data_IF_298612718856
#
_entry.id   IF_298612718856
#
_cell.length_a   1.000
_cell.length_b   1.000
_cell.length_c   1.000
_cell.angle_alpha   90.00
_cell.angle_beta   90.00
_cell.angle_gamma   90.00
#
_symmetry.space_group_name_H-M   'P 1'
#
loop_
_entity.id
_entity.type
_entity.pdbx_description
1 polymer ?
#
# COMPACT_ATOMS: atom_id res chain seq x y z
N UNK A 1 2.33 45.41 20.20
CA UNK A 1 2.84 43.87 18.84
C UNK A 1 3.37 43.26 20.38
N UNK A 2 2.79 42.22 20.26
CA UNK A 2 3.41 40.91 21.92
C UNK A 2 4.12 39.75 20.67
N UNK A 3 5.63 39.86 21.65
CA UNK A 3 6.62 38.81 20.89
C UNK A 3 5.96 37.48 20.92
N UNK A 4 6.08 36.68 20.05
CA UNK A 4 5.09 35.16 20.08
C UNK A 4 5.82 34.05 21.47
N UNK A 5 6.78 34.27 21.28
CA UNK A 5 7.78 33.46 22.62
C UNK A 5 7.62 33.59 24.05
N UNK A 6 7.69 34.98 24.32
CA UNK A 6 7.98 35.29 25.68
C UNK A 6 6.32 35.94 26.04
N UNK A 7 5.73 36.47 25.08
CA UNK A 7 4.11 37.06 24.99
C UNK A 7 4.03 39.05 25.89
N UNK A 8 5.31 39.64 25.88
CA UNK A 8 6.01 40.98 26.23
C UNK A 8 5.57 41.61 25.16
N UNK A 9 5.16 43.09 26.06
CA UNK A 9 4.88 43.67 24.56
C UNK A 9 6.10 44.01 23.97
N UNK A 10 6.32 44.48 22.27
CA UNK A 10 7.47 44.93 22.15
C UNK A 10 7.25 46.47 21.64
N UNK A 11 8.47 46.87 22.31
CA UNK A 11 8.47 48.71 21.72
C UNK A 11 8.64 48.28 20.02
N UNK A 12 7.59 49.62 19.41
CA UNK A 12 7.75 49.50 18.00
C UNK A 12 9.30 49.71 17.67
N UNK A 13 9.50 49.43 16.43
CA UNK A 13 11.11 50.09 15.99
C UNK A 13 12.50 48.83 16.49
N UNK A 14 12.02 48.05 17.59
CA UNK A 14 12.91 46.92 18.00
C UNK A 14 11.98 45.69 17.72
N UNK A 15 11.36 45.28 17.07
CA UNK A 15 10.59 44.20 16.46
C UNK A 15 12.16 43.70 15.04
N UNK A 16 12.15 42.31 15.33
CA UNK A 16 12.54 41.49 14.25
C UNK A 16 11.45 40.42 14.32
N UNK A 17 11.15 39.91 12.78
CA UNK A 17 9.89 39.07 12.05
C UNK A 17 10.83 38.06 11.67
N UNK A 18 10.17 37.03 11.73
CA UNK A 18 9.95 35.72 10.65
C UNK A 18 8.71 35.75 10.68
N UNK A 19 8.92 35.60 9.00
CA UNK A 19 7.34 35.49 8.48
C UNK A 19 6.72 36.11 9.05
N UNK A 20 5.63 35.88 9.44
CA UNK A 20 4.11 36.78 10.12
C UNK A 20 4.12 37.10 11.66
N UNK A 21 5.53 36.46 12.01
CA UNK A 21 5.44 36.27 13.88
C UNK A 21 6.74 37.25 14.12
N UNK A 22 6.66 38.00 15.04
CA UNK A 22 6.91 39.32 16.21
C UNK A 22 8.01 38.55 16.57
N UNK A 23 9.28 39.08 16.83
CA UNK A 23 9.64 38.60 18.23
C UNK A 23 10.77 39.75 18.65
N UNK A 24 10.80 40.14 20.39
CA UNK A 24 11.91 40.61 20.67
C UNK A 24 12.87 40.71 20.53
N UNK A 25 14.30 40.70 20.66
CA UNK A 25 15.44 40.83 20.22
C UNK A 25 15.68 39.55 20.84
N UNK A 26 15.66 39.59 21.90
CA UNK A 26 16.50 38.10 22.70
C UNK A 26 15.80 37.03 22.23
N UNK A 27 14.36 36.70 21.92
CA UNK A 27 13.85 35.77 21.80
C UNK A 27 14.16 35.42 19.93
N UNK A 28 14.66 36.31 19.23
CA UNK A 28 14.65 36.38 18.22
C UNK A 28 16.47 35.44 17.87
N UNK A 29 17.04 36.06 18.78
CA UNK A 29 18.86 35.66 19.00
C UNK A 29 18.45 34.15 19.29
N UNK A 30 17.71 33.86 20.59
CA UNK A 30 17.71 32.44 20.94
C UNK A 30 16.88 31.52 19.49
N UNK A 31 16.50 32.14 18.95
CA UNK A 31 16.11 30.94 17.43
C UNK A 31 16.59 31.27 16.48
N UNK A 32 17.54 31.89 16.16
CA UNK A 32 18.97 31.92 15.53
C UNK A 32 19.88 30.91 15.79
N UNK A 33 20.27 31.22 17.34
CA UNK A 33 20.92 30.45 17.89
C UNK A 33 20.62 28.81 17.84
N UNK A 34 20.22 28.46 16.97
CA UNK A 34 20.03 26.84 17.28
C UNK A 34 20.73 25.94 17.93
N UNK A 35 20.27 25.42 19.39
CA UNK A 35 21.09 25.28 19.96
C UNK A 35 21.84 24.16 19.48
N UNK A 36 23.03 24.48 19.09
CA UNK A 36 24.16 23.01 19.02
C UNK A 36 23.83 22.31 19.92
N UNK A 37 23.20 20.78 19.85
CA UNK A 37 22.73 19.90 20.93
C UNK A 37 24.53 19.66 21.53
N UNK A 38 24.92 20.03 22.36
CA UNK A 38 25.59 20.37 23.28
C UNK A 38 25.04 18.79 24.55
N UNK A 39 25.50 17.34 24.22
CA UNK A 39 25.24 16.61 24.84
C UNK A 39 25.52 16.85 26.07
N UNK A 40 24.93 17.34 27.22
CA UNK A 40 25.04 17.41 28.82
C UNK A 40 24.22 16.62 29.11
N UNK A 41 24.22 15.29 29.70
CA UNK A 41 23.07 14.58 29.94
C UNK A 41 22.09 15.16 31.48
N UNK A 42 20.92 15.39 31.11
CA UNK A 42 19.99 15.20 32.27
C UNK A 42 19.64 14.30 32.45
N UNK A 43 19.80 13.52 33.85
CA UNK A 43 19.37 12.35 34.67
C UNK A 43 18.06 12.87 34.52
N UNK A 44 16.93 12.62 33.75
CA UNK A 44 15.56 13.32 33.45
C UNK A 44 15.20 11.75 34.19
N UNK A 45 14.45 11.83 35.44
CA UNK A 45 13.72 11.14 35.52
C UNK A 45 12.19 11.11 34.67
N UNK A 46 12.41 10.63 33.75
CA UNK A 46 11.27 10.30 32.76
C UNK A 46 10.19 9.71 33.32
N UNK A 47 9.70 10.09 33.83
CA UNK A 47 8.05 9.51 34.10
C UNK A 47 7.24 8.56 32.96
N UNK A 48 7.83 7.38 33.23
CA UNK A 48 7.86 6.45 31.70
C UNK A 48 5.80 6.05 31.75
N UNK A 49 5.47 7.41 31.07
CA UNK A 49 3.99 7.20 30.88
C UNK A 49 3.51 5.41 30.31
N UNK A 50 2.75 4.92 30.60
CA UNK A 50 2.80 3.28 30.84
C UNK A 50 1.84 2.93 29.47
N UNK A 51 2.06 2.77 28.35
CA UNK A 51 1.20 2.66 27.17
C UNK A 51 0.86 1.59 27.16
N UNK A 52 -0.78 1.21 27.03
CA UNK A 52 -0.54 -0.69 26.44
C UNK A 52 -0.48 -1.02 25.29
N UNK A 53 -0.24 -2.08 24.97
CA UNK A 53 0.08 -2.78 23.65
C UNK A 53 -1.37 -2.95 23.26
N UNK A 54 -1.71 -3.11 21.61
CA UNK A 54 -3.49 -2.89 21.77
C UNK A 54 -3.72 -4.48 21.34
N UNK A 55 -2.73 -5.28 21.06
CA UNK A 55 -3.01 -6.70 21.12
C UNK A 55 -3.49 -7.11 22.58
N UNK A 56 -2.12 -6.98 23.42
CA UNK A 56 -1.98 -7.95 24.41
C UNK A 56 -2.45 -7.12 25.59
N UNK A 57 -2.66 -5.95 25.56
CA UNK A 57 -3.02 -4.85 26.30
C UNK A 57 -2.06 -5.22 27.69
N UNK A 58 -0.65 -5.59 27.57
CA UNK A 58 0.43 -5.41 28.80
C UNK A 58 0.75 -4.24 28.39
N UNK A 59 1.64 -3.43 29.72
CA UNK A 59 2.19 -2.45 29.77
C UNK A 59 3.13 -2.52 29.17
N UNK A 60 3.54 -1.39 28.03
CA UNK A 60 4.41 -1.12 27.65
C UNK A 60 5.35 0.01 27.90
N UNK A 61 6.64 0.10 27.97
CA UNK A 61 7.79 1.44 27.82
C UNK A 61 7.72 2.22 26.42
N UNK A 62 7.44 3.04 26.85
CA UNK A 62 7.11 4.03 24.77
C UNK A 62 8.86 3.80 24.55
N UNK A 63 9.51 3.62 25.23
CA UNK A 63 11.20 3.35 24.74
C UNK A 63 10.79 1.87 23.67
N UNK A 64 10.14 0.95 24.30
CA UNK A 64 10.32 -0.26 23.41
C UNK A 64 9.33 -0.35 22.46
N UNK A 65 8.35 0.48 22.50
CA UNK A 65 6.89 0.31 21.83
C UNK A 65 7.16 0.49 20.34
N UNK A 66 6.74 -0.73 19.51
CA UNK A 66 6.47 -0.31 18.04
C UNK A 66 5.18 0.51 17.35
N UNK A 67 5.72 1.34 16.70
CA UNK A 67 4.31 2.02 16.16
C UNK A 67 4.31 1.63 15.12
N UNK A 68 3.07 1.19 14.26
CA UNK A 68 2.10 0.89 12.85
C UNK A 68 1.25 1.80 13.21
N UNK A 69 1.20 3.28 12.39
CA UNK A 69 0.65 4.17 12.40
C UNK A 69 0.15 4.88 13.51
N UNK A 70 -1.17 4.58 13.89
CA UNK A 70 -1.58 5.21 15.12
C UNK A 70 -1.65 4.17 16.65
N UNK A 71 -1.36 2.55 15.93
CA UNK A 71 -1.29 1.49 16.95
C UNK A 71 -0.02 1.54 17.25
N UNK A 72 0.25 1.32 18.76
CA UNK A 72 1.33 1.31 19.38
C UNK A 72 1.18 -0.39 19.64
N UNK A 73 2.59 -1.25 19.68
CA UNK A 73 2.60 -2.85 19.37
C UNK A 73 3.23 -3.46 21.13
N UNK A 74 3.52 -4.02 21.60
CA UNK A 74 4.45 -4.63 22.51
C UNK A 74 5.66 -5.45 21.34
N UNK A 75 7.12 -5.80 21.71
CA UNK A 75 7.92 -6.15 20.36
C UNK A 75 7.30 -7.40 20.21
N UNK A 76 7.02 -8.65 20.53
CA UNK A 76 6.60 -9.71 20.59
C UNK A 76 5.23 -10.23 19.45
N UNK A 77 4.24 -9.14 20.28
CA UNK A 77 2.73 -9.15 19.02
C UNK A 77 3.66 -7.89 17.67
N UNK A 78 4.59 -7.63 17.54
CA UNK A 78 4.68 -6.80 16.26
C UNK A 78 5.58 -7.78 15.34
N UNK A 79 6.38 -8.65 15.83
CA UNK A 79 7.04 -9.83 15.33
C UNK A 79 5.84 -10.55 14.81
N UNK A 80 5.06 -10.93 15.25
CA UNK A 80 3.86 -11.73 14.96
C UNK A 80 2.88 -10.92 13.82
N UNK A 81 2.93 -9.98 13.69
CA UNK A 81 2.31 -9.14 12.61
C UNK A 81 2.93 -9.04 11.29
N UNK A 82 4.35 -9.17 11.21
CA UNK A 82 5.64 -9.64 10.59
C UNK A 82 5.93 -10.90 10.02
N UNK A 83 4.97 -11.55 10.88
CA UNK A 83 5.21 -12.86 10.28
C UNK A 83 4.08 -12.93 9.09
N UNK A 84 4.32 -12.60 8.22
CA UNK A 84 3.46 -13.80 6.70
C UNK A 84 3.58 -14.74 7.05
N UNK A 85 2.47 -16.23 7.24
CA UNK A 85 2.51 -17.12 7.64
C UNK A 85 3.20 -17.22 5.75
N UNK A 86 4.28 -17.80 6.17
CA UNK A 86 4.85 -18.94 4.88
C UNK A 86 3.37 -19.57 4.02
N UNK A 87 3.01 -19.62 2.98
CA UNK A 87 1.65 -20.31 3.46
C UNK A 87 2.13 -21.79 2.28
N UNK A 88 2.00 -22.40 3.36
CA UNK A 88 2.65 -23.97 3.21
C UNK A 88 1.90 -24.10 1.48
N UNK A 89 2.14 -23.77 0.47
CA UNK A 89 1.68 -24.37 -0.49
C UNK A 89 2.01 -26.50 -0.11
N UNK A 90 0.86 -26.64 0.19
CA UNK A 90 1.11 -28.02 0.16
C UNK A 90 -0.06 -28.05 1.20
N UNK A 91 -1.59 -28.48 0.14
CA UNK A 91 -2.43 -29.16 0.73
C UNK A 91 -2.83 -30.17 -0.82
N UNK A 92 -2.67 -31.80 -0.60
CA UNK A 92 -2.69 -32.07 -2.14
C UNK A 92 -3.89 -32.21 -2.64
N UNK A 93 -4.03 -31.65 -3.62
CA UNK A 93 -5.21 -32.61 -4.73
C UNK A 93 -5.30 -33.68 -4.43
N UNK A 94 -6.38 -34.30 -3.37
CA UNK A 94 -6.69 -35.93 -3.66
C UNK A 94 -8.33 -35.68 -3.61
N UNK A 95 -7.86 -36.22 -4.70
CA UNK A 95 -9.31 -36.80 -5.20
C UNK A 95 -10.74 -36.55 -4.22
N UNK A 96 -11.33 -35.36 -4.67
CA UNK A 96 -13.20 -35.23 -4.39
C UNK A 96 -13.59 -35.41 -5.70
N UNK A 97 -13.86 -36.88 -6.04
CA UNK A 97 -15.17 -37.40 -6.97
C UNK A 97 -16.27 -36.51 -6.71
N UNK A 98 -17.01 -35.79 -7.90
CA UNK A 98 -17.82 -35.30 -8.30
C UNK A 98 -19.14 -36.33 -8.61
N UNK A 99 -19.96 -35.75 -7.50
CA UNK A 99 -21.59 -36.53 -7.91
C UNK A 99 -22.23 -35.34 -8.44
N UNK A 100 -22.77 -35.48 -10.40
CA UNK A 100 -23.40 -34.40 -10.55
C UNK A 100 -24.61 -35.09 -10.72
N UNK A 101 -25.57 -34.27 -10.23
CA UNK A 101 -27.08 -33.57 -9.67
C UNK A 101 -27.51 -32.42 -8.95
N UNK A 102 -28.13 -31.84 -9.12
CA UNK A 102 -28.97 -30.47 -8.51
C UNK A 102 -28.34 -29.27 -8.71
N UNK A 103 -28.11 -28.88 -9.77
CA UNK A 103 -29.76 -27.73 -10.20
C UNK A 103 -29.74 -26.16 -9.74
N UNK A 104 -29.56 -25.47 -10.81
CA UNK A 104 -29.80 -24.46 -10.83
C UNK A 104 -30.54 -23.41 -10.00
N UNK A 105 -30.24 -22.20 -9.35
CA UNK A 105 -30.54 -21.34 -9.27
C UNK A 105 -29.69 -20.37 -8.94
N UNK A 106 -28.84 -19.90 -9.18
CA UNK A 106 -27.24 -18.97 -9.27
C UNK A 106 -28.30 -17.34 -9.94
N UNK A 107 -28.18 -16.62 -9.13
CA UNK A 107 -28.34 -15.29 -9.39
C UNK A 107 -27.27 -14.72 -9.99
N UNK A 108 -27.25 -14.10 -11.05
CA UNK A 108 -25.60 -13.61 -11.28
C UNK A 108 -25.27 -12.45 -10.19
N UNK A 109 -24.91 -12.70 -9.24
CA UNK A 109 -24.30 -11.62 -8.38
C UNK A 109 -22.70 -10.83 -9.08
N UNK A 110 -22.90 -9.99 -9.95
CA UNK A 110 -22.12 -9.27 -10.50
C UNK A 110 -21.22 -8.79 -9.38
N UNK A 111 -20.31 -9.44 -9.40
CA UNK A 111 -19.39 -9.44 -8.86
C UNK A 111 -18.13 -8.40 -8.75
N UNK A 112 -18.55 -6.86 -9.16
CA UNK A 112 -18.03 -5.45 -9.09
C UNK A 112 -16.88 -5.44 -8.57
N UNK A 113 -15.90 -6.63 -8.15
CA UNK A 113 -14.31 -6.56 -7.11
C UNK A 113 -13.73 -7.25 -9.01
N UNK A 114 -12.87 -6.42 -9.37
CA UNK A 114 -11.74 -6.82 -10.11
C UNK A 114 -10.96 -7.33 -9.85
N UNK A 115 -11.53 -8.75 -8.77
CA UNK A 115 -10.39 -9.87 -8.41
C UNK A 115 -9.70 -9.86 -9.64
N UNK A 116 -8.88 -9.68 -10.68
CA UNK A 116 -7.50 -10.03 -11.41
C UNK A 116 -7.56 -11.33 -10.76
N UNK A 117 -7.95 -12.50 -11.76
CA UNK A 117 -7.41 -14.00 -11.52
C UNK A 117 -6.10 -14.22 -11.21
N UNK A 118 -5.35 -13.60 -10.38
CA UNK A 118 -4.16 -14.12 -10.32
C UNK A 118 -3.65 -15.63 -10.07
N UNK A 119 -4.38 -16.21 -10.11
CA UNK A 119 -4.58 -17.69 -9.96
C UNK A 119 -4.00 -18.34 -11.40
N UNK A 120 -4.79 -17.83 -12.41
CA UNK A 120 -3.64 -18.31 -14.16
C UNK A 120 -2.61 -17.75 -14.07
N UNK A 121 -1.37 -18.73 -14.17
CA UNK A 121 -0.02 -18.53 -14.98
C UNK A 121 0.25 -19.45 -15.93
N UNK A 122 0.86 -18.70 -16.54
CA UNK A 122 1.71 -19.45 -17.81
C UNK A 122 2.88 -18.88 -18.07
N UNK A 123 3.99 -19.68 -18.73
CA UNK A 123 5.26 -19.72 -18.83
C UNK A 123 5.64 -18.96 -19.73
N UNK A 124 6.75 -17.99 -19.57
CA UNK A 124 7.11 -17.10 -20.07
C UNK A 124 8.36 -17.82 -21.42
N UNK A 125 7.62 -17.91 -22.79
CA UNK A 125 8.74 -18.88 -23.96
C UNK A 125 9.83 -18.74 -24.21
N UNK A 126 10.71 -17.34 -23.73
CA UNK A 126 12.13 -16.87 -24.10
C UNK A 126 12.92 -17.77 -22.47
N UNK A 127 12.23 -17.30 -21.06
CA UNK A 127 13.18 -17.52 -19.82
C UNK A 127 12.44 -19.09 -18.95
N UNK A 128 11.30 -19.43 -19.45
CA UNK A 128 10.40 -20.38 -19.02
C UNK A 128 9.67 -19.95 -17.72
N UNK A 129 10.22 -18.43 -16.79
CA UNK A 129 9.19 -17.81 -15.77
C UNK A 129 7.92 -18.00 -16.01
N UNK A 130 7.16 -18.65 -14.86
CA UNK A 130 5.72 -18.78 -14.70
C UNK A 130 5.39 -17.08 -13.94
N UNK A 131 4.47 -16.38 -14.99
CA UNK A 131 3.77 -15.12 -15.32
C UNK A 131 2.45 -14.89 -14.81
N UNK A 132 1.66 -14.33 -14.32
CA UNK A 132 0.31 -14.16 -13.95
C UNK A 132 -0.29 -13.69 -15.14
N UNK A 133 -1.44 -13.93 -15.84
CA UNK A 133 -1.56 -13.89 -17.28
C UNK A 133 -1.84 -12.17 -17.66
N UNK A 134 -2.09 -11.54 -16.10
CA UNK A 134 -2.51 -9.88 -16.49
C UNK A 134 -1.14 -9.31 -16.59
N UNK A 135 -0.04 -10.14 -16.10
CA UNK A 135 1.09 -9.57 -16.22
C UNK A 135 2.31 -10.00 -17.77
N UNK A 136 1.44 -11.28 -18.56
CA UNK A 136 2.44 -11.44 -19.66
C UNK A 136 1.75 -10.29 -20.30
N UNK A 137 2.96 -10.17 -21.59
CA UNK A 137 2.96 -9.49 -22.71
C UNK A 137 2.74 -10.22 -23.99
N UNK A 138 1.88 -10.16 -25.24
CA UNK A 138 1.48 -10.92 -26.08
C UNK A 138 2.38 -10.18 -27.76
N UNK A 139 3.59 -11.00 -27.63
CA UNK A 139 4.32 -10.70 -29.15
C UNK A 139 4.36 -11.81 -30.28
N UNK A 140 4.12 -11.80 -31.27
CA UNK A 140 3.80 -12.90 -32.35
C UNK A 140 3.22 -14.16 -31.47
N UNK A 141 1.73 -14.03 -31.25
CA UNK A 141 1.21 -14.81 -30.10
C UNK A 141 2.28 -15.38 -29.09
N UNK A 142 2.85 -15.04 -28.78
CA UNK A 142 4.01 -15.16 -27.65
C UNK A 142 3.71 -14.71 -26.13
N UNK A 143 3.58 -15.14 -25.16
CA UNK A 143 3.85 -14.74 -23.67
C UNK A 143 5.22 -14.15 -23.29
N UNK A 144 5.72 -13.26 -23.18
CA UNK A 144 6.71 -12.58 -22.68
C UNK A 144 6.74 -12.28 -21.03
N UNK A 145 7.44 -12.42 -20.19
CA UNK A 145 7.75 -11.61 -19.36
C UNK A 145 8.19 -10.07 -19.46
N UNK A 146 7.71 -9.51 -18.24
CA UNK A 146 8.09 -7.71 -18.60
C UNK A 146 9.77 -7.88 -19.09
N UNK A 147 10.40 -8.35 -17.99
CA UNK A 147 12.20 -8.42 -18.07
C UNK A 147 12.33 -8.72 -20.09
N UNK A 148 12.18 -9.42 -20.49
CA UNK A 148 11.86 -10.16 -21.57
C UNK A 148 11.34 -9.83 -23.19
N UNK A 149 10.31 -8.79 -22.30
CA UNK A 149 9.83 -8.19 -23.42
C UNK A 149 10.58 -6.94 -23.13
N UNK A 150 10.88 -6.16 -22.34
CA UNK A 150 12.07 -5.43 -22.61
C UNK A 150 13.28 -4.84 -23.18
N UNK A 151 13.64 -6.27 -23.26
CA UNK A 151 15.00 -6.85 -23.76
C UNK A 151 14.67 -6.63 -25.21
N UNK A 152 13.48 -7.12 -25.52
CA UNK A 152 13.67 -7.30 -27.27
C UNK A 152 13.80 -5.87 -27.56
N UNK A 153 14.29 -5.75 -29.29
CA UNK A 153 14.33 -4.29 -30.22
C UNK A 153 12.75 -3.63 -30.46
N UNK A 154 12.95 -2.42 -30.48
CA UNK A 154 11.84 -1.39 -30.34
C UNK A 154 11.19 -2.30 -31.69
N UNK A 155 11.49 -1.88 -32.37
CA UNK A 155 10.64 -3.02 -34.12
C UNK A 155 9.63 -3.55 -33.85
N UNK A 156 10.02 -4.72 -33.02
CA UNK A 156 9.21 -6.02 -32.42
C UNK A 156 8.11 -5.60 -31.04
N UNK A 157 8.39 -4.93 -30.27
CA UNK A 157 7.73 -4.48 -29.51
C UNK A 157 6.25 -3.42 -30.05
N UNK A 158 7.04 -2.89 -31.15
CA UNK A 158 5.90 -2.24 -31.34
C UNK A 158 4.68 -3.08 -32.49
N UNK A 159 4.84 -4.18 -32.24
CA UNK A 159 3.77 -5.28 -32.95
C UNK A 159 3.21 -6.14 -31.84
N UNK A 160 3.45 -5.78 -30.33
CA UNK A 160 2.62 -6.21 -29.41
C UNK A 160 1.27 -5.74 -29.37
N UNK A 161 0.28 -6.84 -29.59
CA UNK A 161 -1.12 -6.51 -29.16
C UNK A 161 -1.46 -5.97 -28.12
N UNK A 162 -2.10 -5.04 -28.21
CA UNK A 162 -2.68 -4.44 -26.91
C UNK A 162 -4.02 -4.63 -26.86
N UNK A 163 -4.24 -6.08 -27.65
CA UNK A 163 -5.87 -6.32 -27.54
C UNK A 163 -5.84 -7.39 -26.75
N UNK A 164 -5.83 -6.58 -25.26
CA UNK A 164 -6.63 -7.51 -24.01
C UNK A 164 -7.95 -7.57 -23.98
N UNK A 165 -8.78 -6.16 -24.34
CA UNK A 165 -9.78 -6.18 -23.85
C UNK A 165 -11.20 -5.36 -24.83
N UNK A 166 -10.98 -6.24 -26.20
CA UNK A 166 -11.72 -6.05 -27.07
C UNK A 166 -12.53 -7.29 -27.44
N UNK A 167 -12.52 -8.50 -26.59
CA UNK A 167 -13.66 -9.29 -27.31
C UNK A 167 -14.82 -9.49 -26.43
N UNK A 168 -14.59 -9.19 -25.02
CA UNK A 168 -15.54 -9.21 -23.91
C UNK A 168 -16.66 -8.34 -24.28
N UNK A 169 -16.70 -7.09 -25.55
CA UNK A 169 -17.96 -6.37 -25.66
C UNK A 169 -18.69 -7.18 -26.87
N UNK A 170 -18.24 -8.03 -28.18
CA UNK A 170 -19.23 -8.56 -28.63
C UNK A 170 -20.30 -9.52 -28.01
N UNK A 171 -19.86 -10.11 -27.26
CA UNK A 171 -21.04 -10.75 -26.73
C UNK A 171 -21.87 -10.01 -25.95
N UNK A 172 -21.64 -8.64 -25.25
CA UNK A 172 -23.07 -8.59 -24.64
C UNK A 172 -23.67 -7.19 -25.09
N UNK A 173 -23.14 -7.16 -26.33
CA UNK A 173 -24.33 -6.51 -27.80
C UNK A 173 -25.50 -7.47 -28.11
N UNK A 174 -25.37 -8.00 -28.46
CA UNK A 174 -26.20 -9.64 -28.73
C UNK A 174 -26.84 -9.79 -27.48
N UNK A 175 -26.89 -9.51 -26.28
CA UNK A 175 -27.65 -9.45 -25.28
C UNK A 175 -28.61 -8.81 -25.42
N UNK A 176 -28.30 -7.29 -26.02
CA UNK A 176 -29.53 -6.24 -26.09
C UNK A 176 -30.54 -6.30 -27.29
N UNK A 177 -30.56 -6.79 -27.92
CA UNK A 177 -30.85 -7.03 -29.20
C UNK A 177 -32.11 -8.00 -28.68
N UNK A 178 -32.39 -8.93 -28.08
CA UNK A 178 -33.35 -10.21 -27.52
C UNK A 178 -34.08 -9.30 -26.87
N UNK A 179 -33.89 -8.18 -26.04
CA UNK A 179 -34.82 -7.66 -25.48
C UNK A 179 -35.88 -6.73 -25.60
N UNK A 180 -36.17 -6.38 -26.78
CA UNK A 180 -36.60 -4.87 -27.32
C UNK A 180 -37.96 -5.52 -28.17
N UNK A 181 -38.10 -6.62 -28.35
CA UNK A 181 -40.02 -7.19 -29.29
C UNK A 181 -40.84 -7.94 -27.85
N UNK A 182 -41.35 -7.50 -27.12
CA UNK A 182 -42.56 -7.54 -26.81
C UNK A 182 -43.23 -5.77 -26.30
N UNK A 183 -43.65 -5.63 -27.53
CA UNK A 183 -45.32 -4.54 -26.88
C UNK A 183 -46.12 -4.49 -28.17
#
# INVERSE_FOLDING_TARGET
MNCQKCKKEIIPGMEKKVADWSFCEDCFQELLNKPEKKAEEPALSHKTEKILCHLCKNKISEDSCKKTGIWKFCPECHASLNFSPKQKSGINEEDKELTPEEANRGTPEINLNPRFDFMKSEKCQECGRDIPVGGSRKVNGKHLCPECFYALPDDIKAQADDSNDAETLSAVQQAKDAYTCET
#
